data_IF_015108059923
#
_entry.id   IF_015108059923
#
_cell.length_a   1.000
_cell.length_b   1.000
_cell.length_c   1.000
_cell.angle_alpha   90.00
_cell.angle_beta   90.00
_cell.angle_gamma   90.00
#
_symmetry.space_group_name_H-M   'P 1'
#
loop_
_entity.id
_entity.type
_entity.pdbx_description
1 polymer ?
#
# COMPACT_ATOMS: atom_id res chain seq x y z
N UNK A 1 10.56 -10.48 10.00
CA UNK A 1 9.85 -9.30 8.61
C UNK A 1 8.21 -10.06 8.21
N UNK A 2 7.53 -8.78 8.49
CA UNK A 2 6.42 -9.35 8.05
C UNK A 2 5.94 -7.92 6.78
N UNK A 3 5.01 -8.54 5.68
CA UNK A 3 5.54 -7.97 4.36
C UNK A 3 3.45 -8.07 3.66
N UNK A 4 3.23 -6.42 3.66
CA UNK A 4 1.91 -6.48 3.15
C UNK A 4 1.79 -5.56 2.09
N UNK A 5 0.52 -5.50 1.44
CA UNK A 5 0.33 -5.03 0.18
C UNK A 5 -0.69 -4.13 0.12
N UNK A 6 -0.70 -3.17 -0.41
CA UNK A 6 -1.81 -2.33 -0.03
C UNK A 6 -2.51 -1.69 -1.17
N UNK A 7 -3.66 -2.17 -2.14
CA UNK A 7 -4.23 -1.63 -3.29
C UNK A 7 -4.68 -0.46 -2.96
N UNK A 8 -4.79 0.30 -4.12
CA UNK A 8 -5.48 1.41 -3.80
C UNK A 8 -5.71 1.89 -5.11
N UNK A 9 -6.68 2.38 -4.86
CA UNK A 9 -7.87 3.27 -6.04
C UNK A 9 -7.59 5.01 -5.59
N UNK A 10 -7.18 5.55 -6.42
CA UNK A 10 -7.40 7.43 -6.29
C UNK A 10 -8.72 7.85 -7.16
N UNK A 11 -8.54 9.18 -7.06
CA UNK A 11 -9.78 9.65 -7.61
C UNK A 11 -9.01 10.07 -8.88
N UNK A 12 -9.78 9.78 -10.30
CA UNK A 12 -9.61 10.20 -11.40
C UNK A 12 -9.04 10.80 -11.65
N UNK A 13 -7.32 10.95 -12.57
CA UNK A 13 -6.43 11.86 -12.34
C UNK A 13 -5.93 12.35 -11.64
N UNK A 14 -5.64 11.91 -10.34
CA UNK A 14 -4.81 11.96 -9.17
C UNK A 14 -3.40 11.14 -8.87
N UNK A 15 -3.80 10.12 -10.27
CA UNK A 15 -2.88 8.88 -9.33
C UNK A 15 -1.31 9.33 -9.84
N UNK A 16 -1.01 10.44 -10.21
CA UNK A 16 0.54 10.92 -10.26
C UNK A 16 0.69 11.25 -8.74
N UNK A 17 -0.10 12.02 -8.28
CA UNK A 17 -0.22 13.12 -7.38
C UNK A 17 0.21 12.08 -5.98
N UNK A 18 -1.15 10.79 -6.30
CA UNK A 18 -0.76 10.29 -4.95
C UNK A 18 0.48 9.05 -5.29
N UNK A 19 0.77 8.62 -6.18
CA UNK A 19 2.20 8.25 -6.19
C UNK A 19 3.47 8.52 -5.60
N UNK A 20 3.17 10.16 -5.88
CA UNK A 20 4.46 10.85 -5.42
C UNK A 20 4.55 11.06 -4.01
N UNK A 21 3.07 11.29 -3.35
CA UNK A 21 2.90 11.23 -2.05
C UNK A 21 3.49 9.81 -1.31
N UNK A 22 2.78 8.62 -1.74
CA UNK A 22 3.35 7.59 -1.33
C UNK A 22 4.81 7.49 -1.23
N UNK A 23 5.71 7.53 -2.74
CA UNK A 23 6.82 7.41 -2.60
C UNK A 23 7.54 8.29 -1.78
N UNK A 24 7.22 9.18 -1.32
CA UNK A 24 7.68 10.11 -0.66
C UNK A 24 8.07 9.88 0.84
N UNK A 25 7.55 8.53 1.32
CA UNK A 25 6.88 8.17 2.62
C UNK A 25 7.82 6.48 2.57
N UNK A 26 9.09 6.91 3.95
CA UNK A 26 10.27 6.25 3.65
C UNK A 26 10.26 4.57 3.37
N UNK A 27 9.26 4.32 3.75
CA UNK A 27 8.90 2.63 4.17
C UNK A 27 7.76 1.94 3.12
N UNK A 28 7.68 2.89 2.05
CA UNK A 28 6.26 2.61 1.44
C UNK A 28 7.47 2.03 -0.24
N UNK A 29 6.83 1.25 -0.73
CA UNK A 29 7.36 1.05 -2.47
C UNK A 29 6.49 0.92 -3.44
N UNK A 30 5.76 1.91 -3.69
CA UNK A 30 4.26 1.98 -4.69
C UNK A 30 4.57 1.64 -5.89
N UNK A 31 3.82 0.83 -6.90
CA UNK A 31 3.95 1.19 -7.88
C UNK A 31 2.73 1.26 -8.89
N UNK A 32 2.74 1.53 -9.66
CA UNK A 32 1.57 1.96 -10.70
C UNK A 32 1.19 0.23 -11.35
N UNK A 33 -0.38 0.08 -11.41
CA UNK A 33 -0.97 -1.28 -12.19
C UNK A 33 -2.34 -0.91 -12.63
N UNK A 34 -2.38 -1.72 -13.23
CA UNK A 34 -3.56 -1.73 -14.03
C UNK A 34 -4.45 -2.80 -13.71
N UNK A 35 -6.20 -2.31 -14.17
CA UNK A 35 -6.78 -3.12 -13.61
C UNK A 35 -7.79 -2.37 -12.20
N UNK A 36 -8.26 -3.25 -11.59
CA UNK A 36 -9.25 -3.07 -10.42
C UNK A 36 -8.43 -2.14 -9.87
N UNK A 37 -7.32 -1.94 -9.68
CA UNK A 37 -6.75 -0.63 -8.47
C UNK A 37 -5.77 -0.19 -9.35
N UNK A 38 -5.69 1.03 -8.58
CA UNK A 38 -4.26 1.98 -9.88
C UNK A 38 -2.83 2.22 -9.12
N UNK A 39 -2.85 1.38 -7.78
CA UNK A 39 -1.86 1.14 -6.79
C UNK A 39 -1.45 0.33 -6.35
N UNK A 40 -0.22 -0.01 -5.96
CA UNK A 40 0.39 -1.56 -5.44
C UNK A 40 1.08 -0.66 -4.54
N UNK A 41 1.01 -1.01 -3.01
CA UNK A 41 2.13 -0.58 -2.51
C UNK A 41 2.82 -1.64 -1.54
N UNK A 42 4.19 -1.66 -1.44
CA UNK A 42 4.59 -3.03 -0.40
C UNK A 42 4.88 -2.39 0.65
N UNK A 43 4.97 -2.94 1.85
CA UNK A 43 5.74 -2.09 2.95
C UNK A 43 5.88 -3.62 3.85
N UNK A 44 7.06 -3.49 4.29
CA UNK A 44 7.97 -4.21 5.20
C UNK A 44 8.10 -3.66 6.50
N UNK A 45 7.92 -4.60 7.96
CA UNK A 45 8.04 -4.13 8.95
C UNK A 45 8.11 -5.42 9.78
N UNK A 46 8.39 -5.43 11.40
CA UNK A 46 9.00 -6.05 12.10
C UNK A 46 7.71 -6.60 12.33
N UNK A 47 6.27 -6.25 12.66
CA UNK A 47 5.09 -6.68 12.74
C UNK A 47 4.23 -6.19 12.08
N UNK A 48 3.22 -7.19 12.58
CA UNK A 48 1.95 -7.08 11.93
C UNK A 48 1.08 -5.31 12.59
N UNK A 49 1.21 -5.23 14.07
CA UNK A 49 1.12 -3.91 14.42
C UNK A 49 1.71 -2.67 13.83
N UNK A 50 3.01 -2.48 13.60
CA UNK A 50 3.54 -1.60 12.96
C UNK A 50 3.43 -1.34 11.25
N UNK A 51 2.69 -2.52 10.71
CA UNK A 51 2.25 -2.29 9.29
C UNK A 51 0.56 -1.65 9.33
N UNK A 52 0.02 -1.66 10.43
CA UNK A 52 -0.73 -1.34 11.09
C UNK A 52 -1.38 0.66 10.64
N UNK A 53 0.24 0.58 12.13
CA UNK A 53 0.23 1.83 12.22
C UNK A 53 1.03 2.74 11.25
N UNK A 54 1.45 1.93 10.25
CA UNK A 54 1.95 3.07 9.06
C UNK A 54 0.41 2.90 8.30
N UNK A 55 0.28 2.13 8.09
CA UNK A 55 -0.99 2.19 7.19
C UNK A 55 -2.56 3.22 7.53
N UNK A 56 -2.54 3.56 9.07
CA UNK A 56 -3.59 3.93 9.64
C UNK A 56 -2.92 5.73 9.10
N UNK A 57 -1.48 5.91 9.91
CA UNK A 57 -0.74 7.35 10.20
C UNK A 57 -0.40 7.74 9.08
N UNK A 58 0.06 6.92 7.90
CA UNK A 58 0.78 7.32 6.79
C UNK A 58 -0.28 7.38 5.29
N UNK A 59 -0.69 6.18 5.12
CA UNK A 59 -1.38 5.77 3.40
C UNK A 59 -2.72 6.35 3.92
N UNK A 60 -3.35 6.37 4.92
CA UNK A 60 -4.64 6.83 5.21
C UNK A 60 -4.74 8.22 5.27
N UNK A 61 -3.90 8.97 4.74
CA UNK A 61 -3.40 10.63 5.40
C UNK A 61 -3.37 11.31 4.11
N UNK A 62 -3.01 10.10 2.97
CA UNK A 62 -2.78 10.68 1.54
C UNK A 62 -3.79 11.38 0.95
N UNK A 63 -4.11 12.57 0.44
CA UNK A 63 -5.21 13.08 -0.41
C UNK A 63 -5.71 12.37 -1.28
N UNK A 64 -7.07 12.34 -1.83
CA UNK A 64 -7.21 11.80 -2.90
C UNK A 64 -6.97 10.05 -3.31
N UNK A 65 -7.08 9.64 -2.32
CA UNK A 65 -7.60 7.99 -2.02
C UNK A 65 -8.56 7.75 -2.15
N UNK A 66 -9.16 7.05 -2.85
CA UNK A 66 -10.76 6.72 -2.51
C UNK A 66 -11.06 5.66 -1.84
N UNK A 67 -9.89 4.39 -1.77
CA UNK A 67 -10.75 3.44 -1.23
C UNK A 67 -9.11 2.19 -1.64
N UNK A 68 -8.75 1.35 -0.37
CA UNK A 68 -7.71 0.64 0.16
C UNK A 68 -8.10 -0.63 0.26
N UNK A 69 -7.06 -1.75 0.00
CA UNK A 69 -7.31 -2.99 0.55
C UNK A 69 -6.31 -3.73 0.98
N UNK A 70 -5.98 -3.71 1.88
CA UNK A 70 -4.61 -4.57 2.46
C UNK A 70 -4.66 -6.49 2.82
N UNK A 71 -3.74 -6.55 2.00
CA UNK A 71 -3.34 -8.40 1.98
C UNK A 71 -1.75 -8.48 2.46
N UNK A 72 -1.94 -8.78 3.52
CA UNK A 72 -1.18 -9.46 4.67
C UNK A 72 -0.31 -10.72 4.20
N UNK A 73 1.03 -11.03 3.91
CA UNK A 73 1.56 -11.81 3.16
C UNK A 73 1.86 -12.84 4.63
N UNK A 74 2.03 -14.08 4.62
CA UNK A 74 2.04 -15.16 5.13
C UNK A 74 3.55 -15.40 5.51
N UNK A 75 3.77 -15.88 6.74
CA UNK A 75 5.39 -16.19 6.71
C UNK A 75 5.68 -17.74 6.47
N UNK A 76 4.51 -18.51 6.95
CA UNK A 76 4.66 -19.94 7.16
C UNK A 76 4.54 -20.79 5.60
N UNK A 77 4.08 -20.01 4.90
CA UNK A 77 3.65 -20.45 3.24
C UNK A 77 3.79 -19.83 2.34
N UNK A 78 3.99 -20.57 1.51
CA UNK A 78 4.37 -19.93 -0.04
C UNK A 78 2.91 -20.25 -0.88
N UNK A 79 2.34 -19.41 -0.96
CA UNK A 79 1.35 -19.59 -1.74
C UNK A 79 1.89 -19.16 -3.32
N UNK A 80 1.26 -20.59 -3.81
CA UNK A 80 1.43 -20.66 -5.04
C UNK A 80 0.10 -20.90 -5.77
N UNK A 81 -0.18 -20.32 -7.11
CA UNK A 81 -1.61 -20.23 -7.80
C UNK A 81 -1.18 -20.00 -9.32
#
# INVERSE_FOLDING_TARGET
MTTAYVLINCDLGAEEKVFSQLKSIGKLEPQGVFGAYDIITKIEAPTVELIKEIIISKILRVDRIRSTLTLMGSEKEKIIQ
#
